data_IF_489961383358
#
_entry.id   IF_489961383358
#
_cell.length_a   1.000
_cell.length_b   1.000
_cell.length_c   1.000
_cell.angle_alpha   90.00
_cell.angle_beta   90.00
_cell.angle_gamma   90.00
#
_symmetry.space_group_name_H-M   'P 1'
#
loop_
_entity.id
_entity.type
_entity.pdbx_description
1 polymer ?
#
# COMPACT_ATOMS: atom_id res chain seq x y z
N UNK A 1 -58.01 -52.13 -25.62
CA UNK A 1 -58.22 -51.78 -24.81
C UNK A 1 -57.12 -50.98 -23.98
N UNK A 2 -57.85 -49.87 -23.89
CA UNK A 2 -56.86 -48.48 -23.88
C UNK A 2 -56.39 -48.17 -22.40
N UNK A 3 -54.87 -48.18 -22.22
CA UNK A 3 -54.58 -47.80 -20.81
C UNK A 3 -53.91 -46.54 -20.89
N UNK A 4 -54.73 -45.75 -20.53
CA UNK A 4 -53.63 -44.03 -20.60
C UNK A 4 -52.93 -43.54 -19.30
N UNK A 5 -51.77 -43.75 -19.38
CA UNK A 5 -50.86 -42.75 -18.71
C UNK A 5 -51.11 -41.59 -18.34
N UNK A 6 -51.39 -41.17 -17.08
CA UNK A 6 -51.81 -40.12 -16.22
C UNK A 6 -50.20 -38.89 -16.33
N UNK A 7 -50.20 -37.66 -16.24
CA UNK A 7 -49.14 -37.01 -16.64
C UNK A 7 -49.17 -36.39 -15.10
N UNK A 8 -48.81 -36.48 -14.23
CA UNK A 8 -48.16 -35.96 -13.15
C UNK A 8 -47.72 -34.38 -13.24
N UNK A 9 -48.00 -33.18 -13.24
CA UNK A 9 -47.62 -32.13 -12.44
C UNK A 9 -46.77 -32.22 -12.18
N UNK A 10 -45.56 -31.91 -12.29
CA UNK A 10 -44.00 -31.65 -11.10
C UNK A 10 -44.28 -30.26 -11.13
N UNK A 11 -44.83 -29.60 -9.37
CA UNK A 11 -44.43 -28.06 -9.28
C UNK A 11 -43.13 -28.02 -8.78
N UNK A 12 -42.75 -27.28 -10.15
CA UNK A 12 -41.26 -26.81 -9.45
C UNK A 12 -41.33 -26.02 -8.52
N UNK A 13 -40.58 -26.30 -7.10
CA UNK A 13 -40.50 -25.08 -6.39
C UNK A 13 -39.46 -24.40 -6.61
N UNK A 14 -39.47 -23.12 -7.03
CA UNK A 14 -38.09 -22.43 -6.88
C UNK A 14 -37.73 -21.73 -5.44
N UNK A 15 -36.89 -21.91 -4.87
CA UNK A 15 -36.06 -21.98 -3.72
C UNK A 15 -35.55 -20.74 -4.45
N UNK A 16 -35.86 -19.35 -4.25
CA UNK A 16 -35.24 -17.94 -4.01
C UNK A 16 -34.33 -17.79 -3.12
N UNK A 17 -33.22 -18.12 -3.58
CA UNK A 17 -32.05 -17.94 -2.36
C UNK A 17 -31.53 -16.76 -2.00
N UNK A 18 -32.66 -15.89 -1.60
CA UNK A 18 -31.91 -14.04 -1.50
C UNK A 18 -30.77 -13.93 -0.80
N UNK A 19 -29.49 -13.40 -1.46
CA UNK A 19 -27.77 -13.26 -1.04
C UNK A 19 -28.60 -12.21 -0.48
N UNK A 20 -28.55 -12.12 1.16
CA UNK A 20 -28.02 -11.22 2.16
C UNK A 20 -26.94 -10.35 1.93
N UNK A 21 -26.50 -9.95 0.98
CA UNK A 21 -24.84 -9.29 1.16
C UNK A 21 -25.03 -8.25 2.21
N UNK A 22 -24.77 -8.80 3.29
CA UNK A 22 -24.23 -8.09 4.83
C UNK A 22 -23.37 -6.90 3.91
N UNK A 23 -23.40 -5.66 3.56
CA UNK A 23 -23.04 -4.92 3.60
C UNK A 23 -22.15 -4.76 4.82
N UNK A 24 -21.74 -4.65 6.12
CA UNK A 24 -21.19 -4.09 7.01
C UNK A 24 -20.71 -3.07 6.92
N UNK A 25 -21.30 -1.92 6.50
CA UNK A 25 -20.78 -0.06 6.66
C UNK A 25 -19.65 -0.72 7.50
N UNK A 26 -18.39 -0.60 7.73
CA UNK A 26 -17.55 -0.20 8.46
C UNK A 26 -17.51 0.72 9.47
N UNK A 27 -18.18 0.69 11.10
CA UNK A 27 -18.39 2.17 11.54
C UNK A 27 -17.48 3.00 11.78
N UNK A 28 -17.10 4.10 11.78
CA UNK A 28 -16.11 4.83 11.96
C UNK A 28 -15.43 4.44 12.98
N UNK A 29 -14.24 4.29 12.69
CA UNK A 29 -13.69 4.61 13.94
C UNK A 29 -13.59 5.76 14.73
N UNK A 30 -14.09 5.48 16.17
CA UNK A 30 -14.18 6.66 16.99
C UNK A 30 -12.94 7.64 17.95
N UNK A 31 -11.45 6.93 16.78
CA UNK A 31 -10.27 7.79 17.53
C UNK A 31 -9.48 7.64 15.95
N UNK A 32 -8.78 8.96 16.16
CA UNK A 32 -7.78 9.05 14.67
C UNK A 32 -6.78 8.05 14.75
N UNK A 33 -6.66 7.38 13.82
CA UNK A 33 -5.32 6.73 13.76
C UNK A 33 -4.61 6.94 12.88
N UNK A 34 -3.15 6.46 13.52
CA UNK A 34 -2.14 7.09 12.81
C UNK A 34 -1.49 5.94 11.96
N UNK A 35 -1.40 6.21 10.71
CA UNK A 35 -0.48 5.47 9.70
C UNK A 35 0.72 5.52 9.61
N UNK A 36 1.86 4.19 9.03
CA UNK A 36 2.72 4.59 7.98
C UNK A 36 2.84 4.00 6.84
N UNK A 37 3.92 4.42 6.30
CA UNK A 37 3.73 3.34 4.83
C UNK A 37 4.94 4.00 4.61
N UNK A 38 5.62 2.75 4.90
CA UNK A 38 7.15 2.58 4.86
C UNK A 38 8.19 2.20 3.19
N UNK A 39 7.85 2.75 2.31
CA UNK A 39 9.25 2.82 1.00
C UNK A 39 10.73 2.77 1.78
N UNK A 40 11.27 2.30 0.23
CA UNK A 40 12.52 2.57 0.03
C UNK A 40 12.70 3.74 -0.67
N UNK A 41 12.02 4.28 -1.05
CA UNK A 41 12.59 5.96 -1.97
C UNK A 41 10.91 6.83 -1.86
N UNK A 42 11.81 8.01 -2.46
CA UNK A 42 10.59 9.15 -2.93
C UNK A 42 9.70 8.61 -3.59
N UNK A 43 8.44 8.24 -3.91
CA UNK A 43 7.59 7.83 -4.84
C UNK A 43 7.21 6.35 -4.56
N UNK A 44 7.88 5.25 -4.44
CA UNK A 44 7.21 3.90 -3.20
C UNK A 44 5.87 3.50 -2.84
N UNK A 45 6.12 4.52 -1.54
CA UNK A 45 4.42 4.77 -1.16
C UNK A 45 3.76 5.53 -1.45
N UNK A 46 3.81 6.73 -2.80
CA UNK A 46 3.07 6.83 -3.34
C UNK A 46 2.01 5.92 -4.52
N UNK A 47 3.13 5.15 -5.16
CA UNK A 47 2.92 4.28 -6.45
C UNK A 47 2.26 2.84 -6.01
N UNK A 48 2.78 2.29 -4.29
CA UNK A 48 1.56 1.65 -3.87
C UNK A 48 0.64 2.00 -3.05
N UNK A 49 0.94 2.79 -2.23
CA UNK A 49 -0.68 3.01 -1.81
C UNK A 49 -1.63 4.21 -1.55
N UNK A 50 -1.33 5.51 -2.86
CA UNK A 50 -1.13 6.63 -2.98
C UNK A 50 -3.11 6.41 -2.72
N UNK A 51 -3.75 6.20 -3.39
CA UNK A 51 -5.29 5.85 -3.05
C UNK A 51 -5.83 5.74 -2.04
N UNK A 52 -5.47 4.59 -1.31
CA UNK A 52 -5.64 4.32 0.45
C UNK A 52 -5.17 4.74 1.38
N UNK A 53 -3.98 5.75 1.28
CA UNK A 53 -3.21 7.43 1.89
C UNK A 53 -4.38 8.20 1.41
N UNK A 54 -4.92 8.64 0.38
CA UNK A 54 -5.76 9.43 0.12
C UNK A 54 -6.93 9.09 0.69
N UNK A 55 -7.63 7.53 1.05
CA UNK A 55 -9.07 7.23 1.60
C UNK A 55 -8.77 7.49 3.35
N UNK A 56 -7.67 7.07 3.92
CA UNK A 56 -7.36 7.70 5.24
C UNK A 56 -7.49 8.69 5.88
N UNK A 57 -6.79 9.59 4.85
CA UNK A 57 -6.80 10.91 4.74
C UNK A 57 -8.06 12.17 5.07
N UNK A 58 -8.81 11.16 4.00
CA UNK A 58 -9.70 12.17 3.89
C UNK A 58 -10.91 11.72 4.96
N UNK A 59 -11.20 10.56 5.79
CA UNK A 59 -11.58 9.75 6.87
C UNK A 59 -10.68 10.85 8.41
N UNK A 60 -10.06 11.60 7.92
CA UNK A 60 -9.31 12.35 8.55
C UNK A 60 -8.19 11.84 10.07
N UNK A 61 -7.80 10.58 9.63
CA UNK A 61 -6.73 10.30 9.89
C UNK A 61 -5.29 10.67 9.66
N UNK A 62 -4.21 10.17 10.45
CA UNK A 62 -2.80 10.67 10.15
C UNK A 62 -2.47 10.00 9.28
N UNK A 63 -1.86 10.34 8.51
CA UNK A 63 -0.58 9.66 7.37
C UNK A 63 0.78 9.70 7.47
N UNK A 64 2.11 9.33 7.80
CA UNK A 64 3.32 9.41 7.11
C UNK A 64 3.55 8.66 6.44
N UNK A 65 4.49 8.93 5.15
CA UNK A 65 5.06 8.58 4.37
C UNK A 65 6.28 8.71 4.65
N UNK A 66 7.06 7.55 5.18
CA UNK A 66 8.30 6.63 5.58
C UNK A 66 9.55 6.54 4.72
N UNK A 67 10.30 7.74 4.36
CA UNK A 67 11.05 7.39 2.79
C UNK A 67 12.81 6.50 3.71
N UNK A 68 13.28 5.52 3.35
CA UNK A 68 14.42 4.82 3.72
C UNK A 68 15.60 5.73 3.56
N UNK A 69 15.45 6.33 2.45
CA UNK A 69 16.65 7.05 1.91
C UNK A 69 15.81 8.22 1.36
N UNK A 70 16.43 9.33 0.50
CA UNK A 70 16.36 10.23 -0.71
C UNK A 70 16.02 10.10 -2.02
N UNK A 71 16.71 8.62 -2.37
CA UNK A 71 16.19 8.40 -3.77
C UNK A 71 18.00 8.88 -4.59
N UNK A 72 19.11 9.31 -3.79
CA UNK A 72 20.14 9.87 -4.43
C UNK A 72 20.85 9.32 -6.19
N UNK A 73 20.56 8.49 -6.17
CA UNK A 73 20.89 7.67 -7.14
C UNK A 73 20.05 7.69 -7.80
N UNK A 74 18.84 8.24 -8.10
CA UNK A 74 17.78 8.25 -8.92
C UNK A 74 17.75 9.54 -10.41
N UNK A 75 18.41 10.22 -10.08
CA UNK A 75 19.15 11.14 -11.38
C UNK A 75 20.05 11.15 -12.31
N UNK A 76 19.67 10.92 -13.18
CA UNK A 76 21.14 10.84 -14.41
C UNK A 76 22.04 12.25 -14.05
N UNK A 77 23.11 12.14 -14.20
CA UNK A 77 23.89 13.30 -14.62
C UNK A 77 23.97 14.26 -13.69
N UNK A 78 23.48 14.32 -12.34
CA UNK A 78 23.20 14.70 -11.49
C UNK A 78 24.15 14.16 -10.01
N UNK A 79 24.58 15.00 -9.09
CA UNK A 79 25.20 14.63 -7.81
C UNK A 79 24.45 13.74 -7.43
N UNK A 80 24.33 12.84 -6.01
CA UNK A 80 23.74 12.74 -4.86
C UNK A 80 22.73 13.78 -4.37
N UNK A 81 23.72 14.54 -3.83
CA UNK A 81 22.93 15.59 -2.86
C UNK A 81 21.99 16.27 -3.91
N UNK A 82 22.16 16.90 -4.99
CA UNK A 82 21.30 17.35 -5.99
C UNK A 82 20.27 16.53 -6.24
N UNK A 83 20.59 15.64 -6.54
CA UNK A 83 19.27 14.54 -6.55
C UNK A 83 18.48 14.29 -5.39
N UNK A 84 18.64 13.96 -4.47
CA UNK A 84 18.27 14.00 -2.83
C UNK A 84 17.15 15.04 -2.67
N UNK A 85 18.04 16.61 -2.80
CA UNK A 85 17.26 17.77 -2.22
C UNK A 85 16.05 17.83 -3.53
N UNK A 86 16.34 16.94 -5.23
CA UNK A 86 15.19 17.17 -5.95
C UNK A 86 13.88 16.43 -5.43
N UNK A 87 14.59 15.17 -4.67
CA UNK A 87 13.54 14.29 -4.82
C UNK A 87 12.70 14.32 -3.41
N UNK A 88 13.30 15.16 -2.63
CA UNK A 88 12.97 15.27 -1.16
C UNK A 88 11.91 16.59 -1.59
N UNK A 89 11.88 17.24 -2.30
CA UNK A 89 10.97 18.65 -2.69
C UNK A 89 9.96 17.96 -3.69
N UNK A 90 9.68 17.01 -4.15
CA UNK A 90 8.71 16.01 -4.85
C UNK A 90 8.22 15.35 -3.73
N UNK A 91 8.59 14.90 -2.85
CA UNK A 91 8.07 13.84 -2.25
C UNK A 91 7.54 14.78 -1.24
N UNK A 92 7.66 15.87 -0.57
CA UNK A 92 6.97 17.16 -0.36
C UNK A 92 5.38 17.95 -0.72
N UNK A 93 5.64 17.87 -1.96
CA UNK A 93 5.06 17.99 -2.90
C UNK A 93 3.46 16.92 -2.94
N UNK A 94 4.19 15.67 -3.43
CA UNK A 94 2.81 14.34 -3.40
C UNK A 94 2.78 14.01 -1.75
N UNK A 95 3.28 14.48 -0.56
CA UNK A 95 2.53 14.33 0.64
C UNK A 95 1.84 15.69 0.87
N UNK A 96 2.08 17.00 0.06
CA UNK A 96 1.01 18.00 0.21
C UNK A 96 -0.28 17.52 -0.24
N UNK A 97 -0.45 16.72 -1.38
CA UNK A 97 -1.78 16.73 -2.53
C UNK A 97 -2.20 15.18 -1.71
N UNK A 98 -1.51 14.60 -0.96
CA UNK A 98 -2.23 13.61 -0.15
C UNK A 98 -2.62 13.61 0.90
N UNK A 99 -2.70 15.07 1.53
CA UNK A 99 -2.61 15.26 3.07
C UNK A 99 -1.90 14.26 4.24
N UNK A 100 -0.98 14.26 3.41
CA UNK A 100 0.25 13.12 4.61
C UNK A 100 1.51 14.04 5.22
N UNK A 101 2.33 13.33 5.63
CA UNK A 101 3.66 14.02 6.04
C UNK A 101 4.69 12.93 5.98
N UNK A 102 5.85 13.49 5.15
CA UNK A 102 6.87 13.09 4.61
C UNK A 102 7.87 13.19 6.44
N UNK A 103 8.58 11.79 5.84
CA UNK A 103 9.57 11.65 7.11
C UNK A 103 10.90 10.74 6.45
N UNK A 104 12.07 10.83 6.47
CA UNK A 104 12.99 10.22 5.88
C UNK A 104 14.11 9.38 7.32
N UNK A 105 14.16 8.10 6.97
CA UNK A 105 15.11 7.44 7.60
C UNK A 105 16.73 7.42 8.05
N UNK A 106 16.80 8.13 6.71
CA UNK A 106 18.40 9.12 6.63
C UNK A 106 19.62 7.72 6.29
N UNK A 107 18.91 6.42 5.38
CA UNK A 107 19.91 5.62 4.76
C UNK A 107 19.91 6.46 3.63
N UNK A 108 21.40 6.04 2.59
CA UNK A 108 21.70 6.58 1.27
C UNK A 108 21.29 5.43 0.07
N UNK A 109 20.58 6.08 -0.81
CA UNK A 109 20.31 5.10 -1.54
C UNK A 109 20.83 3.76 -2.44
N UNK A 110 21.27 3.25 -2.48
CA UNK A 110 21.76 1.53 -2.97
C UNK A 110 23.02 1.54 -1.90
N UNK A 111 22.82 2.28 -0.50
CA UNK A 111 23.90 1.67 0.17
C UNK A 111 22.92 1.21 1.50
N UNK A 112 22.15 0.68 1.65
CA UNK A 112 21.21 0.65 2.72
C UNK A 112 22.03 -1.08 3.47
N UNK A 113 22.30 -0.78 4.62
CA UNK A 113 22.86 -1.86 5.76
C UNK A 113 21.59 -2.71 6.18
N UNK A 114 21.68 -3.75 6.70
CA UNK A 114 20.41 -4.59 7.44
C UNK A 114 21.24 -4.83 7.98
N UNK A 115 22.07 -4.75 9.31
CA UNK A 115 22.35 -5.18 10.60
C UNK A 115 21.51 -4.60 12.21
N UNK A 116 22.74 -5.33 12.74
CA UNK A 116 22.11 -5.30 14.13
C UNK A 116 22.08 -3.11 14.71
N UNK A 117 22.75 -2.85 14.27
CA UNK A 117 22.77 -1.32 14.64
C UNK A 117 21.87 -0.80 13.46
N UNK A 118 21.39 -0.78 12.54
CA UNK A 118 20.47 0.06 11.41
C UNK A 118 18.91 -1.51 11.95
N UNK A 119 19.07 -2.48 12.57
CA UNK A 119 17.53 -2.91 13.43
C UNK A 119 17.34 -1.53 14.09
N UNK A 120 17.77 -1.49 15.23
CA UNK A 120 17.95 -0.88 16.71
C UNK A 120 17.75 0.65 16.17
N UNK A 121 18.37 1.59 15.06
CA UNK A 121 18.17 2.45 14.70
C UNK A 121 16.61 2.69 14.02
N UNK A 122 16.33 1.79 12.93
CA UNK A 122 14.87 1.94 12.60
C UNK A 122 13.77 1.81 13.64
N UNK A 123 13.92 0.86 14.76
CA UNK A 123 13.13 0.37 15.78
C UNK A 123 12.48 2.00 16.19
N UNK A 124 13.63 2.60 16.65
CA UNK A 124 13.50 4.05 16.64
C UNK A 124 12.71 5.25 16.38
N UNK A 125 13.15 5.00 15.28
CA UNK A 125 12.09 5.85 14.26
C UNK A 125 10.94 5.15 14.02
N UNK A 126 10.48 4.10 14.00
CA UNK A 126 8.83 3.29 13.97
C UNK A 126 8.56 3.83 15.67
N UNK A 127 9.31 3.58 16.89
CA UNK A 127 8.53 3.56 18.00
C UNK A 127 8.23 5.33 17.86
N UNK A 128 8.86 6.24 17.42
CA UNK A 128 8.45 7.83 17.50
C UNK A 128 7.50 7.89 16.78
N UNK A 129 7.34 7.43 15.98
CA UNK A 129 5.90 7.49 14.92
C UNK A 129 4.53 6.98 15.42
N UNK A 130 4.81 5.63 16.62
CA UNK A 130 3.75 4.88 16.72
C UNK A 130 2.75 4.87 15.89
N UNK A 131 2.55 3.86 15.54
CA UNK A 131 1.68 3.76 14.65
C UNK A 131 0.80 2.58 14.94
N UNK A 132 -0.59 3.10 14.15
CA UNK A 132 -1.54 1.93 14.63
C UNK A 132 -1.50 1.01 12.98
N UNK A 133 -1.49 1.18 11.64
CA UNK A 133 -1.31 0.67 10.74
C UNK A 133 0.14 0.34 10.07
N UNK A 134 0.56 0.20 9.80
CA UNK A 134 2.38 -0.22 9.23
C UNK A 134 2.07 -0.83 7.82
N UNK A 135 2.20 -0.02 6.73
CA UNK A 135 2.71 -0.39 5.66
C UNK A 135 4.04 -0.28 5.21
N UNK A 136 4.76 -1.43 4.28
CA UNK A 136 5.74 -1.71 3.92
C UNK A 136 6.05 -2.38 2.63
N UNK A 137 7.26 -2.22 1.93
CA UNK A 137 7.25 -3.22 0.57
C UNK A 137 7.03 -4.89 1.13
N UNK A 138 6.96 -5.77 0.26
CA UNK A 138 6.68 -7.23 -0.04
C UNK A 138 8.12 -7.56 0.42
N UNK A 139 9.12 -8.80 0.51
CA UNK A 139 10.40 -8.85 0.83
C UNK A 139 10.96 -9.79 -0.68
N UNK A 140 9.97 -10.24 -1.17
CA UNK A 140 10.44 -10.54 -2.37
C UNK A 140 10.45 -8.94 -3.64
N UNK A 141 11.33 -9.16 -3.96
CA UNK A 141 11.58 -7.51 -4.40
C UNK A 141 13.08 -7.70 -5.15
N UNK A 142 12.97 -7.32 -6.71
CA UNK A 142 14.02 -7.00 -7.47
C UNK A 142 15.35 -5.76 -6.78
N UNK A 143 14.79 -5.00 -5.82
CA UNK A 143 15.53 -3.55 -5.80
C UNK A 143 16.20 -3.96 -4.23
N UNK A 144 17.51 -3.40 -4.02
CA UNK A 144 17.86 -3.81 -2.45
C UNK A 144 17.07 -3.04 -1.61
N UNK A 145 17.06 -1.87 -1.71
CA UNK A 145 16.20 -0.79 -0.69
C UNK A 145 14.99 -1.48 -0.14
N UNK A 146 14.17 -1.75 -1.68
CA UNK A 146 12.99 -2.15 -0.45
C UNK A 146 13.09 -3.62 0.07
N UNK A 147 14.00 -4.55 -0.20
CA UNK A 147 13.94 -5.48 0.70
C UNK A 147 14.92 -5.37 1.70
N UNK A 148 15.50 -4.31 1.82
CA UNK A 148 16.12 -3.65 3.22
C UNK A 148 15.15 -3.21 4.03
N UNK A 149 14.40 -2.10 3.71
CA UNK A 149 13.03 -1.70 4.43
C UNK A 149 12.37 -2.30 4.85
N UNK A 150 11.78 -3.37 4.11
CA UNK A 150 11.02 -4.59 4.17
C UNK A 150 11.63 -5.34 5.45
N UNK A 151 12.98 -5.58 5.97
CA UNK A 151 13.06 -6.48 6.91
C UNK A 151 13.53 -5.68 7.99
N UNK A 152 13.54 -4.39 7.63
CA UNK A 152 14.13 -3.45 9.00
C UNK A 152 12.77 -2.87 9.84
N UNK A 153 11.42 -2.93 8.71
CA UNK A 153 9.77 -2.60 9.36
C UNK A 153 9.01 -3.52 9.93
N UNK A 154 9.82 -5.10 9.55
CA UNK A 154 9.17 -6.30 9.78
C UNK A 154 10.09 -6.52 11.27
N UNK A 155 11.58 -6.76 11.50
CA UNK A 155 12.09 -6.47 13.01
C UNK A 155 11.55 -5.48 13.98
N UNK A 156 11.39 -4.45 13.42
CA UNK A 156 10.57 -3.00 14.03
C UNK A 156 9.32 -3.77 14.98
N UNK A 157 8.58 -4.32 13.51
CA UNK A 157 6.98 -4.60 14.55
C UNK A 157 7.27 -6.05 15.25
N UNK A 158 7.98 -6.58 15.31
CA UNK A 158 8.28 -8.00 16.12
C UNK A 158 8.71 -7.00 17.10
N UNK A 159 9.26 -6.02 17.71
CA UNK A 159 9.71 -5.72 18.92
C UNK A 159 8.77 -4.68 19.38
N UNK A 160 7.96 -3.99 18.80
CA UNK A 160 7.17 -2.91 19.27
C UNK A 160 5.91 -3.35 20.43
N UNK A 161 5.58 -3.08 21.39
CA UNK A 161 5.16 -3.31 22.37
C UNK A 161 3.43 -3.83 22.26
N UNK A 162 2.57 -2.19 21.43
CA UNK A 162 1.81 -2.65 20.81
C UNK A 162 2.03 -2.97 19.53
N UNK A 163 1.12 -3.85 18.94
CA UNK A 163 1.54 -4.41 17.61
C UNK A 163 0.02 -3.50 16.24
N UNK A 164 0.68 -2.81 15.74
CA UNK A 164 0.06 -2.27 14.64
C UNK A 164 -0.11 -3.30 13.73
N UNK A 165 -1.60 -2.73 12.75
CA UNK A 165 -1.93 -4.07 11.98
C UNK A 165 -0.49 -3.80 10.85
N UNK A 166 -0.02 -4.76 10.19
CA UNK A 166 0.83 -4.83 9.55
C UNK A 166 0.77 -5.50 8.13
N UNK A 167 1.14 -4.69 7.34
CA UNK A 167 0.30 -5.09 5.45
C UNK A 167 1.74 -4.58 4.99
N UNK A 168 2.17 -6.03 3.43
CA UNK A 168 3.12 -5.34 2.72
C UNK A 168 2.28 -5.01 1.55
N UNK A 169 2.91 -3.85 0.85
CA UNK A 169 2.48 -3.69 -0.71
C UNK A 169 3.40 -4.20 -1.63
N UNK A 170 2.97 -4.26 -3.11
CA UNK A 170 3.77 -4.16 -4.17
C UNK A 170 3.98 -2.74 -4.99
N UNK A 171 5.19 -2.89 -5.11
CA UNK A 171 5.23 -1.75 -6.32
C UNK A 171 5.92 -2.28 -7.06
N UNK A 172 5.30 -1.69 -8.65
CA UNK A 172 5.17 -2.03 -9.96
C UNK A 172 5.29 -3.71 -10.07
N UNK A 173 4.53 -4.44 -10.16
CA UNK A 173 4.22 -5.86 -10.21
C UNK A 173 4.94 -5.96 -11.07
N UNK A 174 5.66 -7.46 -11.15
CA UNK A 174 5.83 -7.93 -11.92
C UNK A 174 7.21 -7.03 -12.82
N UNK A 175 7.87 -6.10 -12.64
CA UNK A 175 8.91 -5.42 -12.52
C UNK A 175 10.03 -5.32 -11.46
N UNK A 176 9.23 -4.79 -10.26
CA UNK A 176 10.42 -4.73 -8.73
C UNK A 176 9.81 -6.31 -7.95
N UNK A 177 8.61 -5.73 -7.77
CA UNK A 177 7.80 -6.78 -6.44
C UNK A 177 7.05 -7.91 -7.64
N UNK A 178 7.48 -9.10 -6.77
CA UNK A 178 7.63 -10.59 -7.68
C UNK A 178 6.71 -11.66 -6.38
N UNK A 179 5.91 -12.24 -6.77
CA UNK A 179 5.35 -13.17 -6.46
C UNK A 179 4.30 -12.82 -5.04
N UNK A 180 4.10 -11.50 -5.59
CA UNK A 180 3.32 -11.07 -4.78
C UNK A 180 1.57 -11.60 -4.94
N UNK A 181 0.68 -12.22 -3.60
CA UNK A 181 -0.44 -12.97 -4.18
C UNK A 181 -1.30 -12.16 -2.62
N UNK A 182 -2.10 -11.05 -3.00
CA UNK A 182 -2.83 -10.21 -1.96
C UNK A 182 -3.75 -11.27 -1.32
N UNK A 183 -4.04 -10.70 -0.05
CA UNK A 183 -5.20 -11.20 0.87
C UNK A 183 -5.88 -10.19 1.31
N UNK A 184 -5.99 -9.34 0.95
CA UNK A 184 -6.60 -7.46 1.08
C UNK A 184 -6.61 -6.87 0.28
N UNK A 185 -7.83 -6.40 -0.05
CA UNK A 185 -7.73 -5.05 -1.34
C UNK A 185 -8.87 -3.70 -0.14
N UNK A 186 -8.00 -2.76 -1.03
CA UNK A 186 -8.66 -1.41 -1.01
C UNK A 186 -9.29 -0.72 -2.22
N UNK A 187 -10.71 -0.55 -2.32
CA UNK A 187 -11.33 0.61 -3.03
C UNK A 187 -10.56 1.59 -3.28
N UNK A 188 -9.76 1.90 -4.64
CA UNK A 188 -9.49 3.35 -4.64
C UNK A 188 -9.96 4.16 -5.82
N UNK A 189 -11.21 3.59 -6.33
CA UNK A 189 -11.90 3.64 -7.33
C UNK A 189 -12.38 5.38 -7.42
N UNK A 190 -12.34 6.23 -6.55
CA UNK A 190 -13.12 7.03 -5.89
C UNK A 190 -11.44 8.49 -5.62
N UNK A 191 -10.10 7.41 -5.05
CA UNK A 191 -8.97 8.67 -5.02
C UNK A 191 -7.98 8.32 -5.64
N UNK A 192 -7.97 7.62 -6.97
CA UNK A 192 -7.22 6.91 -8.06
C UNK A 192 -6.76 8.21 -8.79
N UNK A 193 -7.61 9.37 -8.94
CA UNK A 193 -6.88 10.67 -9.11
C UNK A 193 -6.08 11.61 -8.40
N UNK A 194 -5.92 11.32 -7.09
CA UNK A 194 -5.19 11.98 -6.08
C UNK A 194 -3.56 10.72 -6.07
N UNK A 195 -4.20 9.52 -5.93
CA UNK A 195 -2.92 8.87 -6.59
C UNK A 195 -2.37 9.51 -7.14
N UNK A 196 -2.52 9.43 -8.32
CA UNK A 196 -1.90 9.68 -9.60
C UNK A 196 -1.21 10.90 -9.80
N UNK A 197 -2.42 12.18 -9.12
CA UNK A 197 -1.52 13.52 -8.82
C UNK A 197 -0.42 13.41 -8.33
N UNK A 198 0.12 12.56 -6.92
CA UNK A 198 1.05 12.79 -6.16
C UNK A 198 2.05 11.55 -6.76
N UNK A 199 2.37 10.81 -7.32
CA UNK A 199 2.99 9.83 -8.15
C UNK A 199 3.61 11.09 -9.69
N UNK A 200 2.84 11.94 -10.47
CA UNK A 200 3.29 12.45 -10.94
C UNK A 200 4.18 13.70 -10.62
N UNK A 201 3.45 14.10 -9.39
CA UNK A 201 4.90 14.86 -7.99
C UNK A 201 6.24 14.43 -8.34
N UNK A 202 6.45 13.16 -8.91
CA UNK A 202 8.13 12.48 -8.93
C UNK A 202 8.16 12.78 -10.37
N UNK A 203 8.49 14.32 -10.58
CA UNK A 203 8.66 14.66 -12.00
C UNK A 203 9.81 14.34 -12.67
N UNK A 204 11.38 14.40 -11.69
CA UNK A 204 12.73 13.35 -11.83
C UNK A 204 12.38 11.99 -12.24
N UNK A 205 11.41 11.49 -12.14
CA UNK A 205 11.30 10.06 -12.32
C UNK A 205 10.73 9.40 -13.20
N UNK A 206 10.51 9.70 -14.27
CA UNK A 206 9.67 9.51 -15.30
C UNK A 206 8.01 9.33 -15.33
N UNK A 207 7.30 10.03 -14.56
CA UNK A 207 5.89 9.44 -14.37
C UNK A 207 5.13 8.49 -15.50
N UNK A 208 5.25 9.55 -16.76
CA UNK A 208 4.69 9.50 -17.88
C UNK A 208 4.92 8.06 -18.49
N UNK A 209 6.61 6.95 -17.82
CA UNK A 209 6.56 5.53 -18.19
C UNK A 209 6.30 5.07 -17.35
N UNK A 210 6.44 4.92 -15.89
CA UNK A 210 6.11 3.85 -14.86
C UNK A 210 4.48 4.00 -14.59
N UNK A 211 3.92 5.07 -14.24
CA UNK A 211 2.79 5.49 -13.81
C UNK A 211 1.32 4.59 -14.90
N UNK A 212 1.60 4.38 -16.21
CA UNK A 212 0.60 3.72 -17.29
C UNK A 212 1.01 2.22 -16.45
N UNK A 213 1.96 0.98 -16.23
CA UNK A 213 2.06 0.02 -15.37
C UNK A 213 1.59 -0.03 -14.47
N UNK A 214 1.35 1.10 -13.52
CA UNK A 214 0.88 0.85 -12.20
C UNK A 214 -0.85 0.95 -12.28
N UNK A 215 -0.90 1.60 -12.81
CA UNK A 215 -2.67 1.82 -13.45
C UNK A 215 -3.26 0.49 -13.91
N UNK A 216 -2.64 -0.07 -14.44
CA UNK A 216 -3.10 -1.57 -15.06
C UNK A 216 -3.02 -2.61 -13.69
N UNK A 217 -1.97 -3.02 -13.20
CA UNK A 217 -2.03 -2.98 -11.83
C UNK A 217 -3.16 -2.59 -11.07
N UNK A 218 -3.76 -1.62 -10.69
CA UNK A 218 -4.64 -1.27 -9.85
C UNK A 218 -5.83 -1.77 -10.37
N UNK A 219 -5.89 -1.43 -11.34
CA UNK A 219 -6.95 -2.14 -12.61
C UNK A 219 -7.29 -3.86 -12.36
N UNK A 220 -5.93 -4.49 -12.36
CA UNK A 220 -6.64 -5.92 -12.74
C UNK A 220 -6.42 -6.33 -10.99
N UNK A 221 -6.10 -5.65 -9.73
CA UNK A 221 -6.84 -6.05 -8.60
C UNK A 221 -7.74 -5.64 -8.35
N UNK A 222 -8.99 -4.14 -8.94
CA UNK A 222 -9.92 -3.76 -8.81
C UNK A 222 -10.73 -5.18 -9.37
N UNK A 223 -10.19 -5.57 -10.58
CA UNK A 223 -10.66 -7.26 -11.10
C UNK A 223 -11.21 -7.80 -10.15
N UNK A 224 -9.86 -8.28 -9.44
CA UNK A 224 -9.67 -9.16 -8.52
C UNK A 224 -10.82 -9.39 -7.14
N UNK A 225 -11.01 -8.28 -7.30
CA UNK A 225 -11.68 -7.01 -5.49
C UNK A 225 -13.65 -7.25 -6.26
N UNK A 226 -13.76 -6.95 -7.40
CA UNK A 226 -15.19 -6.67 -7.74
C UNK A 226 -15.06 -4.94 -7.56
N UNK A 227 -13.61 -4.11 -8.05
CA UNK A 227 -14.26 -2.63 -8.12
C UNK A 227 -13.58 -2.45 -9.42
N UNK A 228 -13.49 -1.31 -9.81
CA UNK A 228 -12.84 -0.45 -10.46
C UNK A 228 -11.42 -0.12 -10.81
N UNK A 229 -10.98 0.09 -9.83
CA UNK A 229 -9.55 0.18 -9.33
C UNK A 229 -9.43 0.17 -7.85
N UNK A 230 -8.42 -0.89 -7.38
CA UNK A 230 -7.91 -1.19 -5.94
C UNK A 230 -5.97 -1.56 -6.11
N UNK A 231 -6.04 -0.76 -4.62
CA UNK A 231 -4.53 -1.48 -4.18
C UNK A 231 -4.68 -2.72 -3.16
N UNK A 232 -4.07 -3.53 -3.70
CA UNK A 232 -3.89 -4.87 -2.84
C UNK A 232 -2.49 -5.03 -1.91
N UNK A 233 -2.72 -5.94 -0.74
CA UNK A 233 -1.95 -5.91 0.39
C UNK A 233 -1.90 -7.47 0.57
N UNK A 234 -0.77 -7.90 1.09
CA UNK A 234 -0.79 -8.88 2.01
C UNK A 234 -0.58 -8.68 3.79
N UNK A 235 -1.49 -9.06 3.96
CA UNK A 235 -1.28 -8.63 5.77
C UNK A 235 -0.52 -10.13 6.49
N UNK A 236 0.23 -9.83 7.29
CA UNK A 236 1.03 -10.45 7.95
C UNK A 236 0.14 -11.28 9.11
N UNK A 237 0.60 -12.41 8.80
CA UNK A 237 -0.37 -13.66 9.60
C UNK A 237 -1.09 -13.02 11.07
N UNK A 238 0.19 -12.71 11.76
CA UNK A 238 0.14 -12.70 13.02
C UNK A 238 -0.78 -11.02 13.90
N UNK A 239 -0.71 -10.35 12.09
CA UNK A 239 -1.07 -8.77 12.71
C UNK A 239 -2.58 -8.51 13.09
N UNK A 240 -2.84 -8.06 14.12
CA UNK A 240 -4.24 -7.16 14.05
C UNK A 240 -4.89 -7.01 12.23
N UNK A 241 -6.33 -7.54 12.30
CA UNK A 241 -7.09 -6.42 10.97
C UNK A 241 -8.02 -5.76 11.25
N UNK A 242 -8.70 -5.80 9.91
CA UNK A 242 -9.87 -4.38 10.51
C UNK A 242 -9.50 -3.23 10.43
N UNK A 243 -7.91 -2.24 10.11
CA UNK A 243 -7.68 -0.95 9.86
C UNK A 243 -7.62 -0.75 8.43
N UNK A 244 -8.12 -1.11 7.53
CA UNK A 244 -7.98 -0.94 6.13
C UNK A 244 -9.59 0.16 6.16
N UNK A 245 -8.93 1.22 4.75
CA UNK A 245 -10.00 1.98 5.06
C UNK A 245 -11.17 1.75 4.19
#
# INVERSE_FOLDING_TARGET
MNGGVSRRALIGSTLALSAVANGAEAQPLKRKLKIVVAGGHPGDPEYACGGTVARYTQSGHDVTLLYLNKGEGGCPHRSGQECGAIRTAEAQKACRILKAKPAFAGEIDGQSIVDPAAYGKFRKVLEGLAPDVLFTHWPIDAHPDHRAISNLAYDAWLHMAAKPAFYYFEVSDGEDTQMFAPTDYVNISSTESLKREACYAHASQAPDHFYPLQRQVTAFRGIQSGYSQAEAYIRYVKSPGGLLP
#
